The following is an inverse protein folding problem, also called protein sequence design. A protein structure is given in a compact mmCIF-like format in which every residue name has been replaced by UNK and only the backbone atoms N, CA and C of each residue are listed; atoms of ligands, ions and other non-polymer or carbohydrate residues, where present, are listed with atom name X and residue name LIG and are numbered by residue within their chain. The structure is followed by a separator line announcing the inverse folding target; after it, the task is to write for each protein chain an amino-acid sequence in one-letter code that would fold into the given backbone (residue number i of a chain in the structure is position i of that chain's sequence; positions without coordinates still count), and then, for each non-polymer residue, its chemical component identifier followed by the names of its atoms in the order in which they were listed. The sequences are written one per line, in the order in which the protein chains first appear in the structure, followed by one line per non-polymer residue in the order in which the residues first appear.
data_IF_238421258263
#
_entry.id   IF_238421258263
#
_cell.length_a   1.000
_cell.length_b   1.000
_cell.length_c   1.000
_cell.angle_alpha   90.00
_cell.angle_beta   90.00
_cell.angle_gamma   90.00
#
_symmetry.space_group_name_H-M   'P 1'
#
loop_
_entity.id
_entity.type
_entity.pdbx_description
1 polymer ?
#
# COMPACT_ATOMS: atom_id res chain seq x y z
N UNK A 1 21.07 -10.59 41.47
CA UNK A 1 20.38 -9.14 40.42
C UNK A 1 19.33 -9.36 39.72
N UNK A 2 18.25 -9.72 40.41
CA UNK A 2 16.95 -9.39 39.73
C UNK A 2 16.19 -8.71 40.38
N UNK A 3 15.79 -7.48 39.86
CA UNK A 3 14.20 -6.71 40.35
C UNK A 3 13.75 -5.70 39.29
N UNK A 4 12.43 -6.71 38.77
CA UNK A 4 11.35 -5.97 39.93
C UNK A 4 10.53 -4.88 39.72
N UNK A 5 9.82 -4.92 38.58
CA UNK A 5 9.33 -3.34 38.58
C UNK A 5 7.68 -4.55 38.44
N UNK A 6 6.89 -3.40 39.58
CA UNK A 6 5.65 -4.06 40.15
C UNK A 6 4.03 -3.27 39.43
N UNK A 7 3.22 -3.88 38.97
CA UNK A 7 2.33 -3.31 38.21
C UNK A 7 1.30 -2.68 39.55
N UNK A 8 0.95 -0.86 38.63
CA UNK A 8 -0.43 -0.35 39.48
C UNK A 8 -1.56 -0.80 38.33
N UNK A 9 -2.64 -1.48 38.43
CA UNK A 9 -3.71 -1.66 37.52
C UNK A 9 -4.40 -0.03 38.08
N UNK A 10 -5.15 0.13 36.69
CA UNK A 10 -6.58 -0.05 36.88
C UNK A 10 -7.20 -1.27 35.58
N UNK A 11 -8.19 -1.97 35.95
CA UNK A 11 -9.57 -2.01 36.23
C UNK A 11 -9.84 -1.83 34.63
N UNK A 12 -10.27 -2.52 33.65
CA UNK A 12 -11.00 -2.38 32.88
C UNK A 12 -10.83 -3.95 31.67
N UNK A 13 -11.59 -5.06 31.88
CA UNK A 13 -11.57 -5.98 31.40
C UNK A 13 -11.19 -6.14 29.35
N UNK A 14 -10.02 -5.84 29.24
CA UNK A 14 -9.78 -6.13 27.68
C UNK A 14 -9.35 -7.96 27.49
N UNK A 15 -9.58 -9.03 27.24
CA UNK A 15 -9.29 -10.05 26.55
C UNK A 15 -9.36 -9.64 25.42
N UNK A 16 -8.36 -9.64 25.04
CA UNK A 16 -7.07 -9.53 23.81
C UNK A 16 -7.02 -11.39 23.21
N UNK A 17 -8.01 -11.35 22.52
CA UNK A 17 -8.22 -12.38 21.47
C UNK A 17 -7.72 -12.66 20.26
N UNK A 18 -6.46 -13.32 19.63
CA UNK A 18 -5.64 -13.76 18.68
C UNK A 18 -6.10 -14.46 17.68
N UNK A 19 -6.30 -13.23 16.43
CA UNK A 19 -6.36 -14.45 14.74
C UNK A 19 -7.20 -14.83 14.43
N UNK A 20 -8.78 -14.50 13.77
CA UNK A 20 -8.89 -14.91 12.27
C UNK A 20 -9.91 -14.13 12.06
N UNK A 21 -10.03 -13.62 10.78
CA UNK A 21 -11.16 -13.16 9.65
C UNK A 21 -11.47 -11.79 10.02
N UNK A 22 -11.38 -11.12 8.82
CA UNK A 22 -12.22 -9.42 8.52
C UNK A 22 -12.81 -9.48 9.67
N UNK A 23 -13.19 -7.95 10.55
CA UNK A 23 -13.48 -7.02 10.71
C UNK A 23 -13.16 -5.86 11.78
N UNK A 24 -13.30 -4.77 11.01
CA UNK A 24 -13.49 -3.44 11.58
C UNK A 24 -14.85 -3.12 11.15
N UNK A 25 -16.16 -3.39 12.21
CA UNK A 25 -17.24 -2.83 12.19
C UNK A 25 -18.00 -1.86 12.74
N UNK A 26 -17.32 -0.97 12.41
CA UNK A 26 -18.56 0.63 12.90
C UNK A 26 -20.15 -0.09 12.44
N UNK A 27 -20.89 -0.12 13.13
CA UNK A 27 -22.34 -0.27 12.75
C UNK A 27 -23.32 0.96 13.57
N UNK A 28 -23.58 1.53 12.37
CA UNK A 28 -24.25 2.68 12.43
C UNK A 28 -25.42 2.34 11.34
N UNK A 29 -26.65 2.35 11.70
CA UNK A 29 -27.67 1.64 10.85
C UNK A 29 -27.85 2.18 9.49
N UNK A 30 -28.68 1.69 8.27
CA UNK A 30 -29.17 1.86 7.26
C UNK A 30 -28.81 2.11 5.98
N UNK A 31 -28.34 0.73 5.46
CA UNK A 31 -27.44 0.49 4.18
C UNK A 31 -25.83 0.24 4.21
N UNK A 32 -25.12 -0.40 4.45
CA UNK A 32 -24.12 -1.04 4.56
C UNK A 32 -23.32 -1.17 2.96
N UNK A 33 -23.36 0.29 2.41
CA UNK A 33 -22.44 0.49 1.01
C UNK A 33 -21.26 0.36 1.41
N UNK A 34 -20.89 -1.33 0.81
CA UNK A 34 -19.32 -1.03 1.03
C UNK A 34 -19.05 -0.22 -0.28
N UNK A 35 -18.57 0.91 -0.26
CA UNK A 35 -18.18 1.50 -1.10
C UNK A 35 -17.11 0.77 -2.03
N UNK A 36 -17.84 0.37 -2.72
CA UNK A 36 -16.81 -0.81 -4.05
C UNK A 36 -16.17 -0.19 -4.62
N UNK A 37 -14.96 -0.44 -4.58
CA UNK A 37 -13.90 -0.12 -4.97
C UNK A 37 -13.80 -0.07 -6.78
N UNK A 38 -15.30 -0.74 -6.80
CA UNK A 38 -15.24 -0.13 -8.74
C UNK A 38 -15.60 1.35 -9.04
N UNK A 39 -16.01 1.87 -7.73
CA UNK A 39 -15.83 3.49 -7.56
C UNK A 39 -14.53 3.81 -8.50
N UNK A 40 -13.81 3.58 -7.27
CA UNK A 40 -12.27 3.95 -7.04
C UNK A 40 -11.86 3.38 -8.04
N UNK A 41 -11.98 2.35 -9.11
CA UNK A 41 -10.99 1.99 -10.03
C UNK A 41 -9.80 2.58 -10.93
N UNK A 42 -11.14 3.45 -11.38
CA UNK A 42 -10.70 4.62 -12.28
C UNK A 42 -9.63 5.48 -11.91
N UNK A 43 -9.89 6.01 -10.60
CA UNK A 43 -8.82 7.17 -9.84
C UNK A 43 -7.53 6.31 -9.61
N UNK A 44 -7.66 5.28 -9.04
CA UNK A 44 -6.43 4.38 -8.58
C UNK A 44 -5.79 3.84 -9.57
N UNK A 45 -6.31 4.02 -11.67
CA UNK A 45 -5.57 3.72 -12.17
C UNK A 45 -4.35 4.92 -12.28
N UNK A 46 -2.90 4.86 -12.31
CA UNK A 46 -2.30 5.69 -12.66
C UNK A 46 -1.71 6.29 -11.17
N UNK A 47 -2.81 6.61 -10.15
CA UNK A 47 -2.35 6.40 -8.66
C UNK A 47 -1.70 5.25 -8.07
N UNK A 48 -2.32 3.52 -8.71
CA UNK A 48 -1.20 2.78 -7.97
C UNK A 48 -0.31 2.79 -8.11
N UNK A 49 0.15 3.05 -9.82
CA UNK A 49 1.62 2.86 -10.26
C UNK A 49 2.96 3.54 -9.20
N UNK A 50 1.91 4.73 -8.95
CA UNK A 50 2.86 5.69 -8.55
C UNK A 50 3.46 5.27 -6.83
N UNK A 51 2.30 4.72 -6.37
CA UNK A 51 2.01 4.00 -4.89
C UNK A 51 3.26 2.85 -5.20
N UNK A 52 3.33 1.27 -6.33
CA UNK A 52 4.08 0.89 -6.24
C UNK A 52 5.48 1.54 -6.35
N UNK A 53 5.65 2.03 -7.06
CA UNK A 53 7.21 3.07 -7.27
C UNK A 53 8.11 3.34 -5.91
N UNK A 54 6.84 3.74 -5.20
CA UNK A 54 6.93 4.45 -3.49
C UNK A 54 7.66 3.05 -2.48
N UNK A 55 6.74 2.11 -3.43
CA UNK A 55 7.05 1.04 -2.17
C UNK A 55 8.43 0.10 -2.46
N UNK A 56 8.80 0.46 -3.62
CA UNK A 56 9.97 -0.26 -4.58
C UNK A 56 11.32 1.06 -4.07
N UNK A 57 10.94 2.05 -3.82
CA UNK A 57 11.94 2.82 -3.29
C UNK A 57 12.67 3.07 -2.16
N UNK A 58 11.20 2.28 -0.83
CA UNK A 58 11.81 1.99 0.31
C UNK A 58 12.80 0.96 0.88
N UNK A 59 12.57 0.04 0.07
CA UNK A 59 13.33 -1.02 -0.18
C UNK A 59 13.59 -2.18 -1.24
N UNK A 60 14.00 -3.06 -1.47
CA UNK A 60 14.34 -3.91 -2.23
C UNK A 60 12.71 -4.81 -2.11
N UNK A 61 11.68 -5.15 -3.30
CA UNK A 61 10.94 -5.99 -2.49
C UNK A 61 10.34 -7.05 -3.59
N UNK A 62 9.51 -7.48 -3.79
CA UNK A 62 8.50 -8.44 -4.76
C UNK A 62 7.31 -8.41 -4.72
N UNK A 63 7.11 -8.92 -5.86
CA UNK A 63 5.19 -8.82 -6.41
C UNK A 63 4.43 -8.50 -5.01
N UNK A 64 4.53 -10.09 -4.28
CA UNK A 64 3.57 -10.46 -3.35
C UNK A 64 3.65 -9.41 -1.91
N UNK A 65 5.02 -9.35 -2.00
CA UNK A 65 5.01 -8.43 -0.82
C UNK A 65 4.57 -6.79 -0.62
N UNK A 66 5.06 -6.30 -1.96
CA UNK A 66 4.34 -5.01 -2.68
C UNK A 66 2.78 -5.19 -2.35
N UNK A 67 1.97 -6.36 -2.80
CA UNK A 67 0.47 -6.76 -3.04
C UNK A 67 0.20 -6.77 -1.47
N UNK A 68 0.99 -7.11 -0.11
CA UNK A 68 0.92 -7.32 1.08
C UNK A 68 0.47 -5.97 1.75
N UNK A 69 1.94 -5.08 1.74
CA UNK A 69 1.52 -3.78 1.53
C UNK A 69 0.61 -2.82 1.26
N UNK A 70 0.13 -3.00 -0.13
CA UNK A 70 -0.71 -2.44 -0.53
C UNK A 70 -2.07 -2.45 0.23
N UNK A 71 -2.76 -3.73 0.46
CA UNK A 71 -4.09 -4.09 1.04
C UNK A 71 -3.61 -3.56 2.69
N UNK A 72 -2.43 -3.75 3.08
CA UNK A 72 -2.39 -3.51 4.82
C UNK A 72 -2.56 -1.71 4.80
N UNK A 73 -2.23 -1.05 3.60
CA UNK A 73 -2.90 0.63 3.36
C UNK A 73 -4.14 1.04 3.38
N UNK A 74 -5.00 -0.49 2.72
CA UNK A 74 -6.37 0.01 2.88
C UNK A 74 -6.55 -0.43 1.45
N UNK A 75 -5.87 -0.68 0.68
CA UNK A 75 -6.46 -0.86 -0.83
C UNK A 75 -6.67 -2.78 -0.82
N UNK A 76 -7.75 -2.45 0.06
CA UNK A 76 -8.09 -4.12 0.33
C UNK A 76 -7.87 -5.03 -1.31
N UNK A 77 -9.24 -4.37 -2.09
CA UNK A 77 -9.27 -5.46 -3.46
C UNK A 77 -8.36 -4.82 -4.38
N UNK A 78 -7.14 -4.81 -4.17
CA UNK A 78 -5.54 -4.84 -4.61
C UNK A 78 -5.55 -6.69 -5.16
N UNK A 79 -5.44 -7.44 -5.96
CA UNK A 79 -5.11 -8.72 -6.24
C UNK A 79 -4.06 -8.30 -6.92
N UNK A 80 -2.62 -9.67 -6.46
CA UNK A 80 -1.32 -9.85 -7.64
C UNK A 80 -1.11 -9.72 -8.99
N UNK A 81 -2.04 -9.86 -9.33
CA UNK A 81 -2.08 -10.11 -10.92
C UNK A 81 -2.25 -8.52 -11.38
N UNK A 82 -2.95 -7.48 -10.56
CA UNK A 82 -2.83 -6.00 -10.78
C UNK A 82 -1.56 -6.19 -10.28
N UNK A 83 -0.59 -5.92 -9.03
CA UNK A 83 0.94 -5.42 -9.13
C UNK A 83 1.55 -5.60 -9.95
N UNK A 84 1.29 -7.28 -10.39
CA UNK A 84 2.41 -7.70 -11.64
C UNK A 84 2.26 -7.19 -13.28
N UNK A 85 1.10 -6.65 -13.18
CA UNK A 85 1.30 -5.69 -14.54
C UNK A 85 1.45 -4.48 -14.49
N UNK A 86 1.41 -3.88 -13.32
CA UNK A 86 2.12 -2.97 -13.09
C UNK A 86 4.00 -2.72 -13.18
N UNK A 87 4.42 -3.85 -12.13
CA UNK A 87 5.82 -3.96 -12.06
C UNK A 87 6.35 -4.41 -13.55
N UNK A 88 5.31 -5.31 -14.66
CA UNK A 88 6.19 -5.18 -16.37
C UNK A 88 6.11 -3.95 -16.63
N UNK A 89 4.95 -3.02 -16.44
CA UNK A 89 5.17 -1.93 -17.16
C UNK A 89 6.06 -0.88 -16.98
N UNK A 90 6.50 -1.01 -15.21
CA UNK A 90 7.86 -0.44 -14.95
C UNK A 90 8.85 -0.86 -15.25
N UNK A 91 8.93 -2.13 -15.70
CA UNK A 91 10.25 -3.04 -15.84
C UNK A 91 10.59 -2.56 -17.79
N UNK A 92 9.30 -2.65 -18.47
CA UNK A 92 9.28 -2.08 -19.64
C UNK A 92 9.38 -0.34 -19.98
N UNK A 93 9.53 0.16 -18.84
CA UNK A 93 9.35 1.42 -19.07
C UNK A 93 11.20 1.84 -18.41
N UNK A 94 11.97 0.68 -18.24
CA UNK A 94 13.04 0.83 -17.52
C UNK A 94 13.28 1.68 -16.26
N UNK A 95 12.39 1.92 -15.33
CA UNK A 95 12.14 2.11 -13.92
C UNK A 95 12.77 1.67 -12.89
N UNK A 96 12.79 0.47 -13.38
CA UNK A 96 12.90 -0.86 -12.15
C UNK A 96 14.41 -1.59 -12.66
N UNK A 97 14.87 -1.69 -11.58
CA UNK A 97 15.85 -2.90 -11.79
C UNK A 97 15.67 -4.63 -10.92
N UNK A 98 16.10 -5.34 -11.68
CA UNK A 98 15.46 -6.78 -11.68
C UNK A 98 16.85 -7.95 -11.22
N UNK A 99 16.76 -7.99 -9.63
CA UNK A 99 17.59 -9.25 -9.31
C UNK A 99 16.93 -10.03 -9.34
N UNK A 100 17.06 -11.47 -9.40
CA UNK A 100 16.52 -12.99 -9.69
C UNK A 100 17.53 -12.93 -8.12
N UNK A 101 16.77 -13.58 -7.38
CA UNK A 101 17.29 -14.75 -6.04
C UNK A 101 16.97 -15.78 -6.06
N UNK A 102 18.03 -16.75 -5.33
CA UNK A 102 17.39 -17.85 -5.36
C UNK A 102 16.64 -18.50 -4.01
N UNK A 103 15.71 -18.69 -3.77
CA UNK A 103 15.04 -18.71 -2.98
C UNK A 103 15.35 -20.24 -2.07
N UNK A 104 15.51 -20.01 -0.83
CA UNK A 104 16.04 -21.37 0.20
C UNK A 104 15.12 -22.31 -0.43
N UNK A 105 13.93 -22.62 -0.29
CA UNK A 105 13.02 -23.43 -0.77
C UNK A 105 12.21 -22.95 -2.11
N UNK A 106 12.21 -23.52 -3.13
CA UNK A 106 11.27 -22.79 -4.31
C UNK A 106 11.75 -21.87 -5.79
N UNK A 107 11.29 -21.95 -6.60
CA UNK A 107 11.56 -21.53 -7.56
C UNK A 107 12.40 -19.73 -7.24
N UNK A 108 13.16 -19.23 -8.34
CA UNK A 108 13.70 -17.89 -8.21
C UNK A 108 12.67 -16.75 -7.66
N UNK A 109 12.93 -16.28 -6.77
CA UNK A 109 11.83 -14.91 -7.13
C UNK A 109 12.41 -13.55 -7.61
N UNK A 110 12.15 -12.94 -8.40
CA UNK A 110 12.51 -11.85 -9.14
C UNK A 110 12.16 -10.51 -8.03
N UNK A 111 13.38 -9.84 -7.70
CA UNK A 111 13.34 -8.45 -6.78
C UNK A 111 13.54 -7.22 -7.92
N UNK A 112 12.54 -6.48 -6.93
CA UNK A 112 12.81 -5.11 -7.75
C UNK A 112 13.35 -3.31 -6.89
N UNK A 113 14.27 -3.33 -7.43
CA UNK A 113 14.88 -2.07 -6.64
C UNK A 113 14.62 -0.76 -8.18
N UNK A 114 14.24 0.48 -7.56
CA UNK A 114 14.67 1.16 -8.26
C UNK A 114 16.08 2.33 -9.04
N UNK A 115 15.99 2.18 -10.08
CA UNK A 115 16.80 2.92 -10.72
C UNK A 115 16.56 4.54 -10.32
N UNK A 116 17.81 5.05 -10.99
CA UNK A 116 17.54 6.95 -11.21
C UNK A 116 16.47 7.05 -11.84
N UNK A 117 16.03 6.63 -12.96
CA UNK A 117 15.24 6.72 -13.97
C UNK A 117 13.61 6.88 -12.72
N UNK A 118 13.55 5.43 -12.36
CA UNK A 118 12.84 5.34 -11.29
C UNK A 118 12.43 6.56 -10.58
N UNK A 119 13.74 6.87 -9.55
CA UNK A 119 13.70 8.09 -8.24
C UNK A 119 13.01 8.96 -8.95
N UNK A 120 13.53 9.34 -10.44
CA UNK A 120 12.93 11.00 -10.97
C UNK A 120 11.50 10.51 -11.24
N UNK A 121 10.76 9.35 -12.26
CA UNK A 121 9.58 9.34 -12.03
C UNK A 121 8.89 9.47 -11.08
N UNK A 122 9.35 8.91 -9.57
CA UNK A 122 8.52 8.77 -8.36
C UNK A 122 8.66 10.33 -8.19
N UNK A 123 9.34 11.20 -8.33
CA UNK A 123 9.28 12.64 -8.11
C UNK A 123 8.49 13.40 -8.96
N UNK A 124 7.79 13.01 -10.10
CA UNK A 124 7.50 13.23 -11.12
C UNK A 124 5.96 13.24 -10.78
N UNK A 125 5.86 11.78 -10.19
CA UNK A 125 4.63 11.30 -9.55
C UNK A 125 4.21 12.42 -8.68
N UNK A 126 4.40 12.66 -7.18
CA UNK A 126 4.69 13.34 -6.23
C UNK A 126 4.35 15.04 -6.43
N UNK A 127 4.97 15.34 -7.42
CA UNK A 127 4.78 16.78 -8.00
C UNK A 127 3.65 17.01 -8.77
N UNK A 128 3.01 15.90 -9.91
CA UNK A 128 1.75 16.29 -10.42
C UNK A 128 0.64 15.66 -9.47
N UNK A 129 0.74 14.76 -8.27
CA UNK A 129 -0.29 14.52 -7.51
C UNK A 129 -0.19 15.79 -6.45
N UNK A 130 0.91 16.42 -5.55
CA UNK A 130 0.60 17.62 -4.84
C UNK A 130 0.07 18.56 -5.44
N UNK A 131 0.30 18.89 -7.06
CA UNK A 131 -0.62 19.91 -7.49
C UNK A 131 -2.19 19.50 -7.90
N UNK A 132 -2.45 18.65 -8.27
CA UNK A 132 -3.84 17.81 -8.31
C UNK A 132 -4.60 18.05 -6.87
N UNK A 133 -4.14 17.49 -6.39
CA UNK A 133 -4.73 17.33 -4.48
C UNK A 133 -4.69 18.83 -4.59
N UNK A 134 -4.04 19.64 -3.94
CA UNK A 134 -3.67 20.58 -3.70
C UNK A 134 -5.41 21.73 -4.53
N UNK A 135 -5.30 21.47 -5.70
CA UNK A 135 -6.18 22.23 -6.62
C UNK A 135 -7.61 21.80 -6.17
N UNK A 136 -7.78 20.23 -5.53
CA UNK A 136 -9.50 19.64 -5.57
C UNK A 136 -9.66 19.81 -4.21
N UNK A 137 -8.44 20.28 -3.39
CA UNK A 137 -8.95 20.64 -1.59
C UNK A 137 -8.79 22.23 -1.71
N UNK A 138 -8.61 22.95 -2.53
CA UNK A 138 -9.06 24.46 -2.91
C UNK A 138 -10.24 24.42 -3.67
N UNK A 139 -10.43 24.12 -4.40
CA UNK A 139 -11.99 23.94 -4.92
C UNK A 139 -12.79 23.48 -3.97
N UNK A 140 -12.64 22.37 -2.79
CA UNK A 140 -13.67 21.77 -1.71
C UNK A 140 -13.82 22.71 -0.75
N UNK A 141 -12.86 23.76 -0.35
CA UNK A 141 -12.76 24.81 0.85
C UNK A 141 -13.42 26.07 0.20
N UNK A 142 -13.34 26.36 -1.05
CA UNK A 142 -13.71 27.67 -1.94
C UNK A 142 -15.48 27.51 -2.48
N UNK A 143 -16.03 26.58 -2.57
CA UNK A 143 -17.25 26.04 -2.25
C UNK A 143 -18.34 26.10 -1.47
N UNK A 144 -17.92 27.69 -0.72
CA UNK A 144 -18.69 27.52 0.45
C UNK A 144 -18.90 29.68 0.50
#
# INVERSE_FOLDING_TARGET
MLAAWREKKPSADYSVVPYSGTQCCAVLGGSKRRLAIDDLTEMLKGTLEGCVLHIIDSEETYGYAITRRLNELGFADVVEGTVYTILLRLEKNGLVEVTKRPSGVGPPRKFYALNDAGREELGRFWAKWEYLSSRIDKLKEGGR
#
